data_IF_413266589511
#
_entry.id   IF_413266589511
#
_cell.length_a   1.000
_cell.length_b   1.000
_cell.length_c   1.000
_cell.angle_alpha   90.00
_cell.angle_beta   90.00
_cell.angle_gamma   90.00
#
_symmetry.space_group_name_H-M   'P 1'
#
loop_
_entity.id
_entity.type
_entity.pdbx_description
1 polymer ?
#
# COMPACT_ATOMS: atom_id res chain seq x y z
N UNK A 1 -22.11 3.13 19.92
CA UNK A 1 -22.71 1.83 18.54
C UNK A 1 -23.64 3.01 18.32
N UNK A 2 -24.14 3.68 17.40
CA UNK A 2 -25.32 4.17 16.49
C UNK A 2 -26.13 3.05 16.05
N UNK A 3 -27.19 3.02 16.17
CA UNK A 3 -27.97 2.01 14.80
C UNK A 3 -28.62 3.20 14.45
N UNK A 4 -28.41 3.94 13.33
CA UNK A 4 -29.08 4.59 12.10
C UNK A 4 -29.98 4.30 11.17
N UNK A 5 -31.45 4.21 11.33
CA UNK A 5 -32.33 4.31 9.91
C UNK A 5 -31.29 5.10 8.68
N UNK A 6 -32.06 4.23 7.72
CA UNK A 6 -31.93 4.45 6.58
C UNK A 6 -32.05 6.33 6.19
N UNK A 7 -33.06 6.66 7.04
CA UNK A 7 -33.16 8.26 6.61
C UNK A 7 -31.71 9.14 7.29
N UNK A 8 -31.68 8.52 8.65
CA UNK A 8 -30.70 9.23 9.55
C UNK A 8 -29.24 8.96 8.91
N UNK A 9 -28.98 7.54 8.36
CA UNK A 9 -27.51 7.91 7.35
C UNK A 9 -27.52 8.38 6.26
N UNK A 10 -28.71 9.24 5.50
CA UNK A 10 -28.61 9.36 4.60
C UNK A 10 -28.03 11.20 4.41
N UNK A 11 -28.51 11.45 5.93
CA UNK A 11 -28.79 12.82 6.09
C UNK A 11 -27.20 12.81 7.31
N UNK A 12 -26.71 11.84 7.52
CA UNK A 12 -25.69 12.01 8.44
C UNK A 12 -24.44 12.56 7.34
N UNK A 13 -23.76 13.54 8.10
CA UNK A 13 -22.84 13.95 7.26
C UNK A 13 -21.41 14.09 8.50
N UNK A 14 -20.22 13.44 7.92
CA UNK A 14 -19.09 12.96 8.91
C UNK A 14 -18.86 14.29 9.58
N UNK A 15 -18.62 14.60 10.79
CA UNK A 15 -17.94 16.14 11.33
C UNK A 15 -16.71 16.68 10.48
N UNK A 16 -16.27 15.41 10.09
CA UNK A 16 -14.81 15.79 8.76
C UNK A 16 -15.04 14.90 8.04
N UNK A 17 -15.49 15.63 6.53
CA UNK A 17 -14.77 14.64 5.07
C UNK A 17 -13.74 15.19 5.22
N UNK A 18 -12.88 13.75 5.73
CA UNK A 18 -11.59 13.71 5.06
C UNK A 18 -11.04 13.29 3.15
N UNK A 19 -10.25 13.94 2.54
CA UNK A 19 -10.19 14.22 1.65
C UNK A 19 -9.22 13.03 1.53
N UNK A 20 -9.80 12.29 0.36
CA UNK A 20 -8.66 11.24 -0.19
C UNK A 20 -7.42 11.23 0.24
N UNK A 21 -6.98 10.08 0.36
CA UNK A 21 -5.43 10.37 0.75
C UNK A 21 -4.89 9.49 -0.77
N UNK A 22 -5.28 8.87 -1.52
CA UNK A 22 -4.99 8.99 -2.91
C UNK A 22 -6.37 9.24 -3.80
N UNK A 23 -6.45 9.84 -4.38
CA UNK A 23 -7.78 10.06 -5.08
C UNK A 23 -8.23 9.05 -6.08
N UNK A 24 -8.79 8.94 -7.13
CA UNK A 24 -9.69 7.86 -7.39
C UNK A 24 -10.25 6.78 -6.17
N UNK A 25 -10.82 6.64 -5.33
CA UNK A 25 -10.90 5.42 -4.20
C UNK A 25 -9.51 5.01 -4.02
N UNK A 26 -8.14 5.26 -4.14
CA UNK A 26 -7.38 4.37 -4.31
C UNK A 26 -6.88 4.61 -2.73
N UNK A 27 -6.57 5.09 -2.00
CA UNK A 27 -6.63 5.18 -0.50
C UNK A 27 -7.20 6.17 -0.09
N UNK A 28 -8.10 6.04 0.69
CA UNK A 28 -9.45 6.44 1.84
C UNK A 28 -8.64 6.64 3.53
N UNK A 29 -9.01 7.50 4.06
CA UNK A 29 -8.36 7.59 5.15
C UNK A 29 -9.59 6.01 6.00
N UNK A 30 -8.63 6.05 6.82
CA UNK A 30 -8.93 4.65 7.42
C UNK A 30 -9.45 3.12 7.40
N UNK A 31 -8.66 3.16 5.77
CA UNK A 31 -8.68 1.86 4.77
C UNK A 31 -7.00 1.68 5.14
N UNK A 32 -7.21 -0.19 4.15
CA UNK A 32 -6.24 -1.10 3.87
C UNK A 32 -5.85 -0.82 2.56
N UNK A 33 -4.41 -0.46 2.36
CA UNK A 33 -4.22 -1.33 0.64
C UNK A 33 -3.20 -1.91 0.98
N UNK A 34 -2.67 -2.58 -0.22
CA UNK A 34 -1.71 -3.60 0.07
C UNK A 34 -1.10 -3.11 -1.46
N UNK A 35 0.40 -3.49 -1.54
CA UNK A 35 0.90 -3.51 -2.92
C UNK A 35 2.58 -4.71 -2.42
N UNK A 36 1.89 -5.59 -3.89
CA UNK A 36 2.45 -6.88 -3.41
C UNK A 36 3.01 -7.05 -5.11
N UNK A 37 3.92 -8.28 -5.00
CA UNK A 37 4.60 -8.27 -6.52
C UNK A 37 5.70 -9.18 -6.34
N UNK A 38 6.51 -9.79 -7.09
CA UNK A 38 7.73 -11.01 -6.67
C UNK A 38 9.05 -10.35 -6.23
N UNK A 39 9.59 -11.11 -6.08
CA UNK A 39 11.27 -10.52 -5.09
C UNK A 39 11.96 -10.16 -6.38
N UNK A 40 12.38 -8.88 -6.02
CA UNK A 40 13.32 -7.99 -6.94
C UNK A 40 11.91 -6.77 -7.93
N UNK A 41 10.70 -6.80 -7.73
CA UNK A 41 9.83 -5.99 -8.44
C UNK A 41 9.79 -4.37 -8.21
N UNK A 42 10.76 -3.97 -7.76
CA UNK A 42 11.13 -2.71 -7.27
C UNK A 42 9.85 -2.46 -6.29
N UNK A 43 9.39 -3.28 -5.23
CA UNK A 43 7.74 -2.89 -4.50
C UNK A 43 8.73 -1.93 -3.49
N UNK A 44 9.92 -2.05 -2.53
CA UNK A 44 10.30 -1.52 -2.04
C UNK A 44 10.52 -0.02 -1.97
N UNK A 45 11.45 0.37 -3.43
CA UNK A 45 11.12 1.72 -3.96
C UNK A 45 9.86 2.62 -4.24
N UNK A 46 8.95 1.23 -4.50
CA UNK A 46 7.57 1.68 -4.97
C UNK A 46 7.36 2.46 -4.00
N UNK A 47 6.97 1.58 -2.56
CA UNK A 47 6.93 2.14 -1.14
C UNK A 47 7.77 3.15 -0.32
N UNK A 48 8.42 3.47 -0.81
CA UNK A 48 9.68 4.90 -0.90
C UNK A 48 9.05 5.83 -1.54
N UNK A 49 8.46 5.90 -3.13
CA UNK A 49 8.42 6.74 -3.70
C UNK A 49 7.16 7.27 -3.33
N UNK A 50 6.06 6.17 -2.73
CA UNK A 50 4.57 6.35 -2.66
C UNK A 50 4.64 7.24 -0.96
N UNK A 51 5.64 7.04 -0.19
CA UNK A 51 5.99 7.93 1.25
C UNK A 51 6.14 9.02 0.98
N UNK A 52 7.13 9.44 -0.01
CA UNK A 52 7.40 10.98 -0.43
C UNK A 52 6.47 11.94 -0.68
N UNK A 53 6.06 11.02 -2.00
CA UNK A 53 4.55 11.53 -2.62
C UNK A 53 3.33 12.02 -1.57
N UNK A 54 3.01 11.29 -0.75
CA UNK A 54 2.15 11.28 0.07
C UNK A 54 2.40 12.36 1.32
N UNK A 55 4.17 12.24 1.67
CA UNK A 55 4.40 13.00 2.64
C UNK A 55 4.69 14.99 2.72
N UNK A 56 4.61 14.78 1.09
CA UNK A 56 4.76 16.09 0.46
C UNK A 56 3.09 16.33 -0.09
N UNK A 57 2.56 15.96 -0.21
CA UNK A 57 1.08 15.84 -1.03
C UNK A 57 1.36 16.26 -2.97
N UNK A 58 2.47 15.29 -2.99
CA UNK A 58 2.64 15.34 -4.65
C UNK A 58 1.98 14.02 -5.34
N UNK A 59 1.77 14.38 -6.56
CA UNK A 59 0.59 12.96 -7.40
C UNK A 59 1.82 11.69 -7.08
N UNK A 60 1.17 10.94 -7.16
CA UNK A 60 1.78 9.65 -7.07
C UNK A 60 0.95 8.74 -8.49
N UNK A 61 2.56 8.16 -9.33
CA UNK A 61 1.71 8.21 -10.73
C UNK A 61 0.76 9.11 -11.55
N UNK A 62 0.95 10.03 -10.96
CA UNK A 62 -0.45 11.02 -11.57
C UNK A 62 -1.71 11.65 -10.67
N UNK A 63 -1.54 10.04 -9.96
CA UNK A 63 -2.90 10.61 -9.26
C UNK A 63 -2.40 11.55 -7.66
N UNK A 64 -3.47 12.38 -7.94
CA UNK A 64 -3.45 13.38 -6.49
C UNK A 64 -3.21 12.73 -5.25
N UNK A 65 -2.77 13.17 -4.44
CA UNK A 65 -2.56 12.58 -3.37
C UNK A 65 -2.89 14.07 -1.84
N UNK A 66 -3.55 13.77 -1.09
CA UNK A 66 -3.22 14.27 0.39
C UNK A 66 -2.38 14.63 1.11
N UNK A 67 -1.67 15.69 1.09
CA UNK A 67 -0.17 15.54 1.99
C UNK A 67 -0.85 14.61 3.82
N UNK A 68 0.55 14.26 3.63
CA UNK A 68 0.06 13.10 5.32
C UNK A 68 1.23 12.94 6.14
N UNK A 69 1.04 12.81 7.39
CA UNK A 69 1.83 12.55 7.98
C UNK A 69 2.29 10.83 7.81
N UNK A 70 3.60 10.50 6.85
CA UNK A 70 3.90 9.05 6.96
C UNK A 70 4.73 8.41 7.78
N UNK A 71 4.70 7.14 8.40
CA UNK A 71 5.12 5.91 9.34
C UNK A 71 5.59 5.14 8.70
N UNK A 72 6.85 4.94 8.06
CA UNK A 72 7.51 3.78 7.32
C UNK A 72 7.98 2.84 8.30
N UNK A 73 7.91 1.69 8.43
CA UNK A 73 8.47 0.42 9.60
C UNK A 73 8.93 -0.70 8.48
N UNK A 74 9.89 -0.58 8.62
CA UNK A 74 10.83 -1.05 7.81
C UNK A 74 11.87 -2.47 8.46
N UNK A 75 11.44 -3.75 8.56
CA UNK A 75 11.69 -4.63 9.28
C UNK A 75 12.85 -5.80 8.58
N UNK A 76 13.08 -5.77 6.87
CA UNK A 76 13.53 -6.38 6.02
C UNK A 76 15.30 -6.02 5.94
N UNK A 77 15.09 -5.00 5.37
CA UNK A 77 16.73 -4.03 5.39
C UNK A 77 17.35 -3.37 6.19
N UNK A 78 18.55 -3.51 6.39
CA UNK A 78 19.12 -2.86 7.63
C UNK A 78 18.85 -1.15 7.55
N UNK A 79 19.13 -0.65 8.27
CA UNK A 79 19.26 1.36 8.01
C UNK A 79 20.10 1.71 7.60
N UNK A 80 21.57 0.99 7.16
CA UNK A 80 21.95 1.30 6.62
C UNK A 80 21.68 1.74 4.90
N UNK A 81 21.15 0.41 4.22
CA UNK A 81 20.12 0.20 3.17
C UNK A 81 19.11 1.56 2.89
N UNK A 82 18.26 1.15 3.65
CA UNK A 82 17.19 2.14 3.68
C UNK A 82 17.86 3.57 4.09
N UNK A 83 18.90 4.10 4.30
CA UNK A 83 19.30 5.64 4.51
C UNK A 83 19.83 5.70 3.26
N UNK A 84 20.50 4.90 2.29
CA UNK A 84 21.60 4.53 0.96
C UNK A 84 19.90 5.35 0.13
N UNK A 85 18.99 4.13 -0.19
CA UNK A 85 17.70 4.68 -0.92
C UNK A 85 16.71 5.77 -0.65
N UNK A 86 16.75 6.49 0.00
CA UNK A 86 16.32 7.22 0.75
C UNK A 86 17.23 8.29 0.06
N UNK A 87 18.34 8.61 0.32
CA UNK A 87 19.47 9.58 -0.21
C UNK A 87 19.38 9.60 -1.20
N UNK A 88 19.57 8.97 -2.21
CA UNK A 88 19.89 8.36 -3.73
C UNK A 88 18.04 9.35 -4.30
N UNK A 89 17.14 8.84 -3.40
CA UNK A 89 16.16 9.09 -4.11
C UNK A 89 15.49 10.53 -3.91
N UNK A 90 16.11 10.51 -2.87
CA UNK A 90 15.27 12.38 -2.19
C UNK A 90 16.10 13.66 -3.09
N UNK A 91 17.37 13.25 -3.12
CA UNK A 91 18.25 13.82 -3.99
C UNK A 91 18.58 15.21 -3.15
N UNK A 92 18.54 15.04 -1.88
CA UNK A 92 18.44 16.27 -0.64
C UNK A 92 17.37 16.46 -0.38
N UNK A 93 16.04 16.01 -0.86
CA UNK A 93 14.99 17.49 -0.90
C UNK A 93 14.45 17.06 0.50
N UNK A 94 14.37 18.89 1.44
CA UNK A 94 14.10 18.83 3.34
C UNK A 94 12.43 18.47 3.06
N UNK A 95 11.93 18.65 1.84
CA UNK A 95 10.54 19.12 2.16
C UNK A 95 9.48 17.34 2.65
N UNK A 96 10.35 16.56 2.70
CA UNK A 96 9.62 15.32 2.99
C UNK A 96 10.07 15.02 4.84
N UNK A 97 10.65 15.88 5.15
CA UNK A 97 11.63 15.44 6.09
C UNK A 97 11.13 15.12 7.22
N UNK A 98 9.97 16.59 7.34
CA UNK A 98 8.84 17.10 8.67
C UNK A 98 7.87 16.15 8.94
N UNK A 99 7.42 15.13 7.84
CA UNK A 99 5.93 14.53 7.46
C UNK A 99 6.73 13.09 7.40
N UNK A 100 7.53 12.55 6.85
CA UNK A 100 8.21 11.11 6.76
C UNK A 100 8.99 10.79 7.71
N UNK A 101 9.08 9.54 8.53
CA UNK A 101 9.06 9.00 9.42
C UNK A 101 9.59 7.32 8.72
N UNK A 102 11.04 7.14 9.49
CA UNK A 102 11.39 5.98 9.13
C UNK A 102 11.52 5.72 10.28
N UNK A 103 11.54 3.89 10.74
CA UNK A 103 12.07 2.88 11.69
C UNK A 103 12.19 1.53 10.90
N UNK A 104 13.74 1.19 11.56
CA UNK A 104 14.32 0.08 10.41
C UNK A 104 14.63 -0.25 12.20
N UNK A 105 13.72 -1.56 13.09
CA UNK A 105 13.99 -2.11 14.25
C UNK A 105 14.71 -3.22 14.28
N UNK A 106 15.73 -3.59 15.29
CA UNK A 106 16.27 -4.52 15.11
C UNK A 106 15.95 -5.41 15.65
N UNK A 107 15.30 -5.86 16.54
CA UNK A 107 14.15 -6.49 16.67
C UNK A 107 13.13 -7.29 16.04
N UNK A 108 12.59 -8.20 15.87
CA UNK A 108 11.35 -8.72 15.43
C UNK A 108 10.19 -8.21 15.79
N UNK A 109 9.28 -7.64 14.99
CA UNK A 109 8.13 -7.16 15.71
C UNK A 109 6.64 -7.94 14.91
N UNK A 110 6.20 -8.85 15.83
CA UNK A 110 4.85 -9.83 15.19
C UNK A 110 3.74 -9.10 15.50
N UNK A 111 3.11 -8.40 14.90
CA UNK A 111 1.63 -7.94 15.49
C UNK A 111 0.50 -8.53 15.73
N UNK A 112 0.00 -10.02 15.12
CA UNK A 112 -0.16 -10.85 15.64
C UNK A 112 -0.05 -11.56 17.29
N UNK A 113 0.93 -10.55 17.66
CA UNK A 113 1.28 -10.78 19.06
C UNK A 113 0.75 -9.64 20.47
N UNK A 114 0.37 -9.59 21.36
CA UNK A 114 -0.17 -8.74 22.08
C UNK A 114 1.35 -7.25 22.50
N UNK A 115 2.18 -8.34 22.21
CA UNK A 115 3.35 -7.18 21.97
C UNK A 115 3.59 -6.45 20.87
N UNK A 116 3.79 -7.12 19.80
CA UNK A 116 3.83 -6.41 19.01
C UNK A 116 2.76 -5.35 18.59
N UNK A 117 1.66 -5.48 19.03
CA UNK A 117 0.18 -4.36 18.75
C UNK A 117 0.79 -3.36 20.03
N UNK A 118 1.06 -3.48 21.04
CA UNK A 118 1.83 -2.73 21.85
C UNK A 118 2.63 -1.83 21.43
N UNK A 119 3.83 -2.36 21.14
CA UNK A 119 5.05 -1.58 20.45
C UNK A 119 4.50 -1.01 19.40
N UNK A 120 3.98 -1.08 18.30
CA UNK A 120 3.66 -0.34 17.08
C UNK A 120 2.26 0.56 17.66
N UNK A 121 2.04 0.56 18.72
CA UNK A 121 0.74 1.41 18.91
C UNK A 121 2.08 2.78 19.87
N UNK A 122 3.14 2.36 20.59
CA UNK A 122 3.77 3.67 21.24
C UNK A 122 4.40 4.10 20.06
N UNK A 123 4.99 3.75 19.05
CA UNK A 123 5.47 3.61 17.68
C UNK A 123 4.37 5.24 16.82
N UNK A 124 3.36 4.64 16.40
CA UNK A 124 2.16 5.35 16.39
C UNK A 124 1.96 6.66 17.06
N UNK A 125 1.82 6.57 18.69
CA UNK A 125 1.68 7.74 19.39
C UNK A 125 3.47 8.45 19.35
N UNK A 126 4.34 8.32 19.29
CA UNK A 126 5.44 9.10 19.11
C UNK A 126 5.70 9.48 17.84
N UNK A 127 5.16 9.05 16.80
CA UNK A 127 5.54 9.70 15.26
C UNK A 127 4.18 10.47 15.60
N UNK A 128 2.73 10.70 16.32
CA UNK A 128 2.22 11.67 16.24
C UNK A 128 2.46 12.99 17.11
N UNK A 129 3.15 12.46 18.05
CA UNK A 129 3.76 13.78 18.71
C UNK A 129 4.60 14.39 18.19
N UNK A 130 5.50 13.80 17.07
CA UNK A 130 6.24 14.61 16.92
C UNK A 130 5.78 15.12 15.49
N UNK A 131 4.91 14.91 14.80
CA UNK A 131 4.42 15.77 13.86
C UNK A 131 4.44 16.79 14.06
N UNK A 132 4.68 17.55 12.72
CA UNK A 132 4.82 19.05 13.00
C UNK A 132 3.09 19.93 12.87
N UNK A 133 2.29 18.71 12.00
CA UNK A 133 1.11 19.29 11.88
C UNK A 133 0.02 18.23 12.12
N UNK A 134 -0.71 18.43 13.18
CA UNK A 134 -1.53 17.21 13.93
C UNK A 134 -2.68 16.75 13.44
N UNK A 135 -3.11 17.66 12.34
CA UNK A 135 -4.41 17.95 11.17
C UNK A 135 -4.13 17.14 10.36
N UNK A 136 -2.31 16.85 9.76
CA UNK A 136 -2.82 15.56 8.70
C UNK A 136 -3.37 14.18 8.73
N UNK A 137 -3.61 13.36 7.93
CA UNK A 137 -4.03 11.91 8.12
C UNK A 137 -2.91 11.50 8.04
N UNK A 138 -2.69 10.29 9.38
CA UNK A 138 -1.41 9.54 9.58
C UNK A 138 -1.71 7.72 8.62
N UNK A 139 -0.42 8.27 8.01
CA UNK A 139 0.06 6.97 6.92
C UNK A 139 0.68 6.01 7.73
N UNK A 140 0.78 4.54 7.66
CA UNK A 140 1.67 3.77 8.13
C UNK A 140 1.79 2.28 7.10
N UNK A 141 2.74 2.81 6.65
CA UNK A 141 3.63 1.25 5.61
C UNK A 141 4.59 0.29 6.35
N UNK A 142 4.23 -0.67 6.27
CA UNK A 142 4.51 -2.07 7.01
C UNK A 142 5.00 -2.76 5.72
N UNK A 143 6.78 -2.78 5.69
CA UNK A 143 7.55 -3.77 4.72
C UNK A 143 8.52 -4.28 5.60
N UNK A 144 8.10 -5.78 4.54
CA UNK A 144 7.14 -6.84 4.41
C UNK A 144 6.30 -7.59 5.29
N UNK A 145 5.10 -7.76 5.16
CA UNK A 145 4.23 -8.39 5.89
C UNK A 145 4.46 -9.93 6.56
N UNK A 146 5.26 -10.59 5.99
CA UNK A 146 5.33 -11.84 6.08
C UNK A 146 6.22 -11.90 7.64
N UNK A 147 6.72 -10.61 7.57
CA UNK A 147 8.13 -10.44 9.12
C UNK A 147 7.09 -10.08 10.01
N UNK A 148 5.88 -9.61 10.13
CA UNK A 148 4.80 -8.89 10.86
C UNK A 148 4.05 -10.04 11.69
N UNK A 149 4.24 -11.28 11.32
CA UNK A 149 3.88 -12.46 11.84
C UNK A 149 4.45 -13.56 12.51
N UNK A 150 4.33 -13.86 13.81
CA UNK A 150 4.70 -15.20 14.69
C UNK A 150 4.64 -16.40 13.77
N UNK A 151 3.80 -16.44 13.61
CA UNK A 151 3.02 -17.64 12.91
C UNK A 151 2.93 -17.95 11.49
N UNK A 152 2.41 -19.31 11.00
CA UNK A 152 2.73 -18.60 9.43
C UNK A 152 1.34 -18.07 8.71
N UNK A 153 2.65 -17.41 7.50
CA UNK A 153 1.54 -16.23 6.75
C UNK A 153 0.00 -17.09 5.73
N UNK A 154 0.12 -18.54 6.24
CA UNK A 154 -1.15 -18.94 5.48
C UNK A 154 -2.16 -19.82 6.77
N UNK A 155 -2.26 -19.28 7.64
CA UNK A 155 -2.46 -19.71 8.83
C UNK A 155 -3.73 -19.05 9.23
N UNK A 156 -4.86 -19.61 8.81
CA UNK A 156 -5.90 -18.36 9.12
C UNK A 156 -5.93 -17.93 10.46
N UNK A 157 -6.09 -18.19 11.64
CA UNK A 157 -5.68 -18.23 13.16
C UNK A 157 -4.97 -16.84 13.00
N UNK A 158 -3.91 -16.91 12.68
CA UNK A 158 -2.54 -16.02 12.80
C UNK A 158 -3.08 -14.73 12.13
N UNK A 159 -3.43 -15.22 10.70
CA UNK A 159 -3.83 -13.49 9.95
C UNK A 159 -4.67 -12.88 10.35
N UNK A 160 -6.04 -13.41 10.95
CA UNK A 160 -7.02 -13.17 11.57
C UNK A 160 -6.98 -11.98 12.57
N UNK A 161 -5.92 -13.10 13.40
CA UNK A 161 -5.33 -12.12 14.76
C UNK A 161 -4.00 -11.04 13.96
N UNK A 162 -3.70 -10.81 13.76
CA UNK A 162 -2.97 -9.92 12.60
C UNK A 162 -4.43 -8.80 11.91
N UNK A 163 -4.93 -8.95 11.83
CA UNK A 163 -6.18 -8.38 10.77
C UNK A 163 -6.92 -7.42 11.95
N UNK A 164 -7.14 -8.40 13.06
CA UNK A 164 -7.58 -7.98 14.21
C UNK A 164 -7.23 -6.89 14.65
N UNK A 165 -5.75 -7.04 14.99
CA UNK A 165 -4.29 -5.90 15.99
C UNK A 165 -4.36 -4.74 15.12
N UNK A 166 -4.14 -4.71 13.78
CA UNK A 166 -4.08 -3.68 12.61
C UNK A 166 -5.69 -3.05 12.62
N UNK A 167 -6.71 -3.68 12.62
CA UNK A 167 -8.07 -3.26 12.66
C UNK A 167 -8.67 -1.92 13.78
N UNK A 168 -7.89 -2.67 14.86
CA UNK A 168 -8.18 -1.95 15.97
C UNK A 168 -7.30 -0.53 16.83
N UNK A 169 -5.92 -1.27 15.91
CA UNK A 169 -4.87 0.31 15.64
C UNK A 169 -5.47 1.16 14.93
N UNK A 170 -6.23 1.23 13.37
CA UNK A 170 -6.82 1.87 12.78
C UNK A 170 -7.57 2.53 13.21
N UNK A 171 -8.33 1.99 13.83
CA UNK A 171 -9.72 3.07 14.30
C UNK A 171 -9.51 3.53 15.53
N UNK A 172 -8.89 2.66 16.17
CA UNK A 172 -8.32 3.33 17.96
C UNK A 172 -7.61 4.89 17.53
N UNK A 173 -6.70 4.72 16.44
CA UNK A 173 -5.48 6.13 16.10
C UNK A 173 -6.44 6.78 14.83
N UNK A 174 -6.99 6.42 14.34
CA UNK A 174 -8.09 7.10 12.97
C UNK A 174 -6.37 7.06 11.94
N UNK A 175 -6.02 6.17 11.78
CA UNK A 175 -4.93 5.61 10.67
C UNK A 175 -5.11 4.68 9.53
N UNK A 176 -4.31 5.18 8.41
CA UNK A 176 -4.79 4.24 7.32
C UNK A 176 -3.58 3.44 7.40
N UNK A 177 -3.32 2.25 6.56
CA UNK A 177 -2.18 1.45 6.45
C UNK A 177 -2.13 0.78 4.86
N UNK A 178 -0.55 0.76 4.84
CA UNK A 178 0.05 0.06 3.53
C UNK A 178 0.89 -0.74 3.75
N UNK A 179 0.27 -1.87 2.74
CA UNK A 179 0.88 -3.25 3.44
C UNK A 179 2.08 -3.76 2.19
N UNK A 180 3.29 -3.71 2.35
CA UNK A 180 4.19 -4.24 1.66
C UNK A 180 4.12 -5.58 1.19
N UNK A 181 3.86 -6.73 0.44
CA UNK A 181 3.83 -7.89 0.14
C UNK A 181 4.27 -8.52 -1.04
N UNK A 182 4.44 -10.13 -0.54
CA UNK A 182 5.33 -10.98 -1.37
C UNK A 182 3.75 -11.63 -2.47
N UNK A 183 4.65 -11.39 -3.79
CA UNK A 183 3.85 -12.82 -4.93
C UNK A 183 4.20 -14.25 -4.45
N UNK A 184 3.01 -14.91 -4.88
CA UNK A 184 3.24 -16.63 -4.81
C UNK A 184 4.44 -16.47 -6.02
N UNK A 185 5.23 -17.69 -6.52
CA UNK A 185 5.56 -17.99 -7.66
C UNK A 185 4.76 -18.19 -8.33
N UNK A 186 5.11 -17.39 -9.48
CA UNK A 186 4.30 -17.56 -10.70
C UNK A 186 4.10 -19.26 -11.14
N UNK A 187 2.41 -18.96 -11.76
CA UNK A 187 2.17 -21.03 -12.48
C UNK A 187 3.00 -20.91 -13.45
N UNK A 188 3.11 -21.79 -14.22
CA UNK A 188 3.43 -21.97 -15.85
C UNK A 188 1.93 -23.18 -15.96
N UNK A 189 1.55 -22.60 -17.45
CA UNK A 189 0.61 -23.90 -17.67
C UNK A 189 0.92 -25.10 -18.54
N UNK A 190 0.09 -25.75 -18.83
CA UNK A 190 0.83 -27.21 -19.45
C UNK A 190 1.77 -26.27 -20.86
N UNK A 191 1.20 -25.28 -21.31
CA UNK A 191 2.30 -24.40 -22.82
C UNK A 191 3.33 -23.99 -22.36
N UNK A 192 3.49 -23.78 -20.95
CA UNK A 192 5.47 -22.87 -21.03
C UNK A 192 4.70 -21.55 -20.28
N UNK A 193 3.30 -21.03 -20.41
CA UNK A 193 2.62 -19.89 -20.42
C UNK A 193 2.48 -19.83 -19.10
N UNK A 194 2.92 -17.90 -18.59
CA UNK A 194 2.60 -17.95 -17.43
C UNK A 194 1.04 -16.97 -16.91
N UNK A 195 0.69 -18.20 -16.10
CA UNK A 195 -0.91 -17.92 -15.84
C UNK A 195 -1.04 -16.62 -14.92
N UNK A 196 -1.44 -15.62 -15.22
CA UNK A 196 -2.35 -14.80 -14.18
C UNK A 196 -3.31 -15.16 -13.50
N UNK A 197 -2.94 -14.93 -12.19
CA UNK A 197 -3.77 -15.16 -11.10
C UNK A 197 -4.71 -13.84 -10.58
N UNK A 198 -3.73 -12.68 -11.03
CA UNK A 198 -4.16 -10.99 -10.41
C UNK A 198 -3.71 -11.53 -9.14
N UNK A 199 -4.62 -10.68 -7.76
CA UNK A 199 -4.43 -11.10 -6.68
C UNK A 199 -4.44 -12.13 -5.87
N UNK A 200 -5.11 -13.21 -6.88
CA UNK A 200 -4.99 -14.71 -6.18
C UNK A 200 -3.56 -15.20 -6.05
N UNK A 201 -2.68 -14.14 -6.82
CA UNK A 201 -0.84 -14.65 -6.43
C UNK A 201 -0.42 -13.69 -5.07
N UNK A 202 -1.29 -13.13 -4.30
CA UNK A 202 -0.40 -13.01 -2.84
C UNK A 202 -0.44 -14.17 -2.04
N UNK A 203 0.74 -14.25 -1.32
CA UNK A 203 1.52 -15.12 -1.06
C UNK A 203 0.73 -15.60 0.29
N UNK A 204 0.44 -16.45 0.69
CA UNK A 204 -0.87 -16.73 2.62
C UNK A 204 -1.98 -17.23 1.80
N UNK A 205 -3.01 -16.66 2.71
CA UNK A 205 -4.29 -17.05 3.21
C UNK A 205 -5.02 -16.07 2.19
N UNK A 206 -6.10 -16.74 1.59
CA UNK A 206 -7.07 -15.49 1.00
C UNK A 206 -7.71 -14.88 1.90
N UNK A 207 -7.72 -14.81 2.62
CA UNK A 207 -8.45 -13.80 4.23
C UNK A 207 -7.60 -12.27 3.46
N UNK A 208 -6.39 -12.52 3.54
CA UNK A 208 -5.67 -11.29 2.78
C UNK A 208 -6.64 -10.81 1.54
N UNK A 209 -6.85 -11.69 0.63
CA UNK A 209 -7.73 -10.28 -0.56
C UNK A 209 -9.34 -9.98 -0.21
N UNK A 210 -9.77 -10.80 0.62
CA UNK A 210 -11.02 -10.34 1.15
C UNK A 210 -10.83 -8.86 2.35
N UNK A 211 -10.04 -8.92 2.90
CA UNK A 211 -10.11 -7.83 3.88
C UNK A 211 -9.49 -6.20 3.73
N UNK A 212 -8.38 -6.59 2.52
CA UNK A 212 -7.99 -5.58 1.74
C UNK A 212 -9.23 -4.77 0.87
N UNK A 213 -8.93 -3.22 1.35
CA UNK A 213 -9.23 -2.21 0.39
C UNK A 213 -8.92 -1.83 -0.75
N UNK A 214 -7.74 -1.79 -1.24
CA UNK A 214 -6.99 -1.67 -2.35
C UNK A 214 -5.94 -2.46 -2.21
N UNK A 215 -5.46 -3.06 -3.77
CA UNK A 215 -4.81 -4.14 -3.59
C UNK A 215 -3.61 -3.42 -5.64
N UNK A 216 -2.74 -3.20 -5.37
CA UNK A 216 -1.97 -2.65 -6.54
C UNK A 216 -0.88 -3.86 -6.32
N UNK A 217 -0.70 -4.28 -7.97
CA UNK A 217 0.25 -5.39 -8.44
C UNK A 217 1.70 -4.89 -8.93
N UNK A 218 2.41 -5.46 -8.40
CA UNK A 218 4.01 -4.57 -9.28
C UNK A 218 4.47 -6.10 -9.94
N UNK A 219 4.75 -5.97 -10.79
CA UNK A 219 5.00 -7.12 -11.84
C UNK A 219 6.30 -6.43 -12.83
N UNK A 220 7.42 -7.15 -13.05
CA UNK A 220 8.45 -7.45 -13.60
C UNK A 220 7.55 -7.53 -15.08
N UNK A 221 7.98 -6.47 -16.02
CA UNK A 221 7.50 -6.61 -17.65
C UNK A 221 8.37 -7.55 -18.23
N UNK A 222 9.81 -7.59 -17.58
CA UNK A 222 10.80 -8.81 -18.73
C UNK A 222 11.41 -9.17 -17.17
N UNK A 223 11.01 -10.16 -16.56
CA UNK A 223 11.94 -10.52 -15.63
C UNK A 223 13.32 -11.38 -15.49
N UNK A 224 13.92 -11.59 -17.40
CA UNK A 224 14.65 -12.54 -17.53
C UNK A 224 16.00 -11.84 -18.33
N UNK A 225 15.45 -10.26 -18.40
CA UNK A 225 16.53 -9.33 -18.72
C UNK A 225 17.69 -8.58 -17.92
N UNK A 226 17.44 -8.73 -16.41
CA UNK A 226 17.39 -7.52 -15.78
C UNK A 226 17.16 -6.28 -15.43
N UNK A 227 15.42 -5.78 -16.34
CA UNK A 227 14.79 -5.21 -16.57
C UNK A 227 14.38 -4.11 -15.26
N UNK A 228 14.38 -3.03 -15.74
CA UNK A 228 14.34 -2.17 -14.28
C UNK A 228 12.51 -1.66 -14.89
N UNK A 229 11.71 -1.90 -15.89
CA UNK A 229 10.53 -1.73 -15.72
C UNK A 229 9.36 -2.73 -15.23
N UNK A 230 9.04 -2.14 -14.33
CA UNK A 230 7.04 -2.72 -13.80
C UNK A 230 6.20 -2.47 -14.72
N UNK A 231 5.26 -3.40 -14.35
CA UNK A 231 4.24 -2.72 -14.66
C UNK A 231 3.09 -2.71 -13.21
N UNK A 232 2.61 -2.19 -13.11
CA UNK A 232 1.59 -1.33 -12.15
C UNK A 232 0.52 -1.54 -12.35
N UNK A 233 -0.36 -2.70 -11.64
CA UNK A 233 -2.05 -2.66 -11.99
C UNK A 233 -2.52 -2.50 -10.12
N UNK A 234 -4.37 -2.16 -10.79
CA UNK A 234 -5.16 -2.43 -9.47
C UNK A 234 -5.87 -3.48 -9.55
N UNK A 235 -5.53 -4.40 -9.02
CA UNK A 235 -6.14 -6.24 -9.03
C UNK A 235 -7.70 -5.70 -7.85
N UNK A 236 -7.55 -4.77 -7.31
CA UNK A 236 -9.02 -3.96 -6.59
C UNK A 236 -8.93 -2.98 -5.83
N UNK A 237 -9.98 -2.43 -6.59
CA UNK A 237 -10.23 -1.00 -5.59
C UNK A 237 -11.75 -0.85 -5.31
N UNK A 238 -11.95 -1.29 -3.99
CA UNK A 238 -13.32 -1.06 -3.50
C UNK A 238 -14.24 0.04 -3.12
N UNK A 239 -13.29 1.61 -3.36
CA UNK A 239 -14.01 2.11 -3.24
C UNK A 239 -14.19 3.15 -4.36
N UNK A 240 -13.32 2.65 -5.61
CA UNK A 240 -13.17 3.41 -6.79
C UNK A 240 -14.39 3.73 -7.78
N UNK A 241 -14.91 4.65 -8.42
CA UNK A 241 -16.50 4.58 -9.05
C UNK A 241 -15.76 4.22 -10.72
N UNK A 242 -14.83 4.07 -10.89
CA UNK A 242 -14.63 3.75 -12.27
C UNK A 242 -12.90 2.59 -12.21
N UNK A 243 -13.12 1.78 -13.34
CA UNK A 243 -12.06 1.07 -13.56
C UNK A 243 -10.50 1.73 -13.43
N UNK A 244 -9.43 1.57 -12.95
CA UNK A 244 -7.95 1.99 -13.07
C UNK A 244 -7.03 1.18 -13.65
N UNK A 245 -6.96 2.48 -15.48
CA UNK A 245 -6.00 1.70 -15.95
C UNK A 245 -4.52 1.52 -15.08
N UNK A 246 -3.74 0.10 -15.21
CA UNK A 246 -2.44 0.33 -14.92
C UNK A 246 -1.80 1.05 -16.30
N UNK A 247 -0.25 0.96 -15.28
CA UNK A 247 1.22 1.81 -16.20
C UNK A 247 2.52 1.11 -15.98
N UNK A 248 3.12 1.11 -17.34
CA UNK A 248 4.24 1.12 -16.80
C UNK A 248 5.79 1.73 -16.33
N UNK A 249 6.04 1.54 -15.47
CA UNK A 249 6.95 2.39 -14.98
C UNK A 249 8.27 1.73 -15.04
N UNK A 250 9.36 3.03 -15.38
CA UNK A 250 11.02 2.49 -15.39
C UNK A 250 11.83 3.28 -14.46
N UNK A 251 12.41 2.69 -13.52
CA UNK A 251 13.19 2.92 -12.60
C UNK A 251 14.56 3.04 -12.81
N UNK A 252 15.17 3.99 -12.74
CA UNK A 252 16.42 4.73 -13.15
C UNK A 252 17.43 4.51 -12.21
N UNK A 253 18.29 3.52 -11.87
CA UNK A 253 19.02 2.94 -11.34
C UNK A 253 20.48 3.62 -10.37
N UNK A 254 20.76 4.96 -11.33
CA UNK A 254 21.21 6.12 -10.00
C UNK A 254 20.88 6.77 -9.41
N UNK A 255 19.49 7.40 -9.68
CA UNK A 255 19.01 8.60 -8.81
C UNK A 255 17.58 7.46 -8.17
N UNK A 256 17.18 6.41 -8.40
CA UNK A 256 16.17 5.65 -8.12
C UNK A 256 14.52 6.16 -8.08
N UNK A 257 14.78 7.23 -9.18
CA UNK A 257 13.70 8.02 -9.63
C UNK A 257 12.64 7.14 -10.63
N UNK A 258 11.56 7.02 -10.37
CA UNK A 258 10.23 6.27 -11.55
C UNK A 258 10.20 7.02 -12.42
N UNK A 259 10.05 6.50 -13.57
CA UNK A 259 9.47 7.32 -14.90
C UNK A 259 8.27 6.43 -15.58
N UNK A 260 7.24 7.27 -15.67
CA UNK A 260 5.90 6.33 -16.32
C UNK A 260 6.19 6.60 -18.10
N UNK A 261 6.32 5.30 -18.68
CA UNK A 261 5.92 5.71 -19.96
C UNK A 261 5.35 4.74 -20.74
N UNK A 262 4.25 4.40 -20.17
CA UNK A 262 3.29 3.65 -20.59
C UNK A 262 1.54 3.52 -19.80
N UNK A 263 0.91 4.20 -20.20
CA UNK A 263 -0.71 3.67 -19.70
C UNK A 263 -1.49 2.83 -20.12
N UNK A 264 -2.07 2.17 -19.45
CA UNK A 264 -2.80 0.84 -20.23
C UNK A 264 -4.15 1.67 -21.01
N UNK A 265 -4.62 1.14 -22.73
CA UNK A 265 -5.35 1.87 -22.64
C UNK A 265 -6.81 1.31 -22.14
N UNK A 266 -7.71 2.34 -21.82
CA UNK A 266 -9.19 1.42 -21.60
C UNK A 266 -9.97 1.52 -22.76
N UNK A 267 -10.16 0.18 -23.22
CA UNK A 267 -10.84 -0.03 -24.53
C UNK A 267 -12.31 0.96 -24.15
N UNK A 268 -12.64 1.88 -24.86
CA UNK A 268 -13.93 2.84 -24.74
C UNK A 268 -14.91 1.42 -24.63
N UNK A 269 -16.10 1.41 -24.20
CA UNK A 269 -16.62 0.50 -23.79
C UNK A 269 -17.69 -0.15 -25.17
N UNK A 270 -17.27 -1.48 -25.42
CA UNK A 270 -18.45 -1.93 -26.23
C UNK A 270 -19.90 -2.15 -25.99
N UNK A 271 -20.94 -1.59 -26.71
CA UNK A 271 -22.03 -1.21 -25.87
C UNK A 271 -22.70 -2.58 -25.38
N UNK A 272 -23.23 -2.59 -23.92
CA UNK A 272 -23.29 -2.83 -23.24
C UNK A 272 -24.53 -3.93 -24.51
N UNK A 273 -24.95 -5.30 -24.04
CA UNK A 273 -25.97 -6.35 -24.46
C UNK A 273 -27.22 -5.63 -23.93
N UNK A 274 -27.42 -4.49 -23.15
CA UNK A 274 -28.49 -4.10 -22.65
C UNK A 274 -28.89 -3.23 -23.55
N UNK A 275 -28.19 -2.75 -24.29
CA UNK A 275 -29.25 -1.42 -25.61
C UNK A 275 -29.58 -2.18 -26.54
N UNK A 276 -29.81 -3.54 -26.75
CA UNK A 276 -30.37 -3.97 -27.70
C UNK A 276 -31.49 -5.14 -27.95
N UNK A 277 -31.91 -4.67 -26.82
CA UNK A 277 -33.85 -5.12 -27.04
C UNK A 277 -34.71 -3.96 -26.21
#
# INVERSE_FOLDING_TARGET
>A
MTIDTLHQLRQWEPPYRPDAIIEEGILLPNTVMMLFGAAGSWKTMNSIHLAFCLAKGEPWFGFKTTQATVFTHQVELPKLIIKDRVSKYSNGSRAASQNLFFETPEDDLHLDTTFGLQQLTKDIEEVKRRATNPALPVVVILDPLYLYLAGHISDEYEVKKFQQNVNQLRKKHNITFIIIHHSRLRRVDSSGQVVDLGAEEIMGSSYWNNWLDTIVRVQLVNPFTGNDTVHVSFDKTRNSQTFLPGFKVKWHRENLVPEIIERDIIAEDEPSVRDLT
#
